data_IF_035095606111
#
_entry.id   IF_035095606111
#
_cell.length_a   1.000
_cell.length_b   1.000
_cell.length_c   1.000
_cell.angle_alpha   90.00
_cell.angle_beta   90.00
_cell.angle_gamma   90.00
#
_symmetry.space_group_name_H-M   'P 1'
#
loop_
_entity.id
_entity.type
_entity.pdbx_description
1 polymer ?
#
# COMPACT_ATOMS: atom_id res chain seq x y z
N UNK A 1 23.12 -10.75 9.22
CA UNK A 1 23.28 -10.91 10.86
C UNK A 1 22.43 -10.80 11.71
N UNK A 2 23.52 -8.94 12.37
CA UNK A 2 22.92 -8.22 13.06
C UNK A 2 21.65 -7.78 12.89
N UNK A 3 21.55 -7.08 12.40
CA UNK A 3 20.67 -6.21 11.05
C UNK A 3 19.02 -7.01 11.12
N UNK A 4 18.89 -8.70 10.51
CA UNK A 4 18.15 -9.08 10.55
C UNK A 4 17.82 -9.83 12.26
N UNK A 5 18.68 -9.71 13.19
CA UNK A 5 18.12 -10.35 14.27
C UNK A 5 17.16 -8.56 14.85
N UNK A 6 17.75 -7.65 14.49
CA UNK A 6 16.87 -6.17 14.98
C UNK A 6 15.76 -6.45 14.27
N UNK A 7 15.35 -6.42 12.67
CA UNK A 7 14.63 -6.79 11.70
C UNK A 7 13.56 -7.53 12.19
N UNK A 8 13.64 -8.74 13.26
CA UNK A 8 12.51 -9.87 13.28
C UNK A 8 12.08 -9.55 14.59
N UNK A 9 12.92 -8.95 15.32
CA UNK A 9 12.62 -8.79 17.29
C UNK A 9 11.90 -6.81 17.11
N UNK A 10 12.04 -6.60 16.23
CA UNK A 10 11.76 -4.89 16.31
C UNK A 10 10.12 -5.13 17.07
N UNK A 11 9.37 -5.75 16.83
CA UNK A 11 8.16 -5.12 17.84
C UNK A 11 8.37 -5.82 19.38
N UNK A 12 8.91 -6.72 19.74
CA UNK A 12 9.59 -6.96 20.98
C UNK A 12 10.36 -5.75 21.40
N UNK A 13 10.87 -4.68 20.57
CA UNK A 13 12.06 -4.05 20.72
C UNK A 13 11.21 -2.65 21.24
N UNK A 14 10.22 -2.15 20.51
CA UNK A 14 9.21 -1.15 20.12
C UNK A 14 10.12 -0.06 19.05
N UNK A 15 10.78 -1.06 18.07
CA UNK A 15 11.67 -0.46 17.09
C UNK A 15 10.22 -0.11 15.38
N UNK A 16 10.85 0.72 14.82
CA UNK A 16 9.72 0.63 13.49
C UNK A 16 10.32 0.58 12.88
N UNK A 17 9.74 -0.09 11.94
CA UNK A 17 10.13 -0.94 10.28
C UNK A 17 11.51 0.07 9.84
N UNK A 18 10.87 1.52 9.72
CA UNK A 18 11.91 2.62 9.70
C UNK A 18 13.15 3.35 10.72
N UNK A 19 12.63 2.76 11.55
CA UNK A 19 14.22 3.38 12.37
C UNK A 19 14.97 1.80 12.00
N UNK A 20 14.61 0.48 12.16
CA UNK A 20 15.39 -0.41 11.70
C UNK A 20 16.16 -0.38 10.58
N UNK A 21 15.79 -0.09 9.48
CA UNK A 21 16.42 0.28 8.63
C UNK A 21 17.40 1.34 8.34
N UNK A 22 16.72 2.87 9.06
CA UNK A 22 17.68 3.87 9.38
C UNK A 22 18.94 3.12 10.45
N UNK A 23 19.05 2.43 10.63
CA UNK A 23 19.98 1.37 12.08
C UNK A 23 20.92 1.02 10.85
N UNK A 24 20.34 0.20 10.15
CA UNK A 24 20.82 -0.30 8.90
C UNK A 24 21.80 0.32 8.00
N UNK A 25 21.45 1.30 7.93
CA UNK A 25 21.80 2.69 6.59
C UNK A 25 23.18 3.25 7.85
N UNK A 26 23.28 3.03 8.59
CA UNK A 26 24.04 4.13 9.63
C UNK A 26 25.31 3.23 10.12
N UNK A 27 25.12 1.73 10.33
CA UNK A 27 25.88 1.24 10.40
C UNK A 27 26.99 0.81 9.11
N UNK A 28 25.86 0.52 8.15
CA UNK A 28 27.12 0.50 6.53
C UNK A 28 28.08 1.60 6.49
N UNK A 29 27.19 2.87 6.72
CA UNK A 29 28.51 3.96 6.50
C UNK A 29 29.46 4.21 7.74
N UNK A 30 29.14 3.65 9.08
CA UNK A 30 30.52 3.53 10.00
C UNK A 30 31.59 2.68 9.25
N UNK A 31 31.04 1.30 9.18
CA UNK A 31 32.03 0.32 8.41
C UNK A 31 32.69 0.62 6.89
N UNK A 32 32.25 1.76 6.73
CA UNK A 32 33.11 2.14 5.11
C UNK A 32 32.53 1.35 3.81
N UNK A 33 31.32 0.25 4.08
CA UNK A 33 30.61 -0.48 3.11
C UNK A 33 30.22 0.07 2.20
N UNK A 34 29.47 1.40 2.18
CA UNK A 34 28.65 2.09 2.07
C UNK A 34 29.21 3.80 2.45
N UNK A 35 29.72 4.80 1.23
CA UNK A 35 30.27 5.87 1.50
C UNK A 35 28.39 6.83 0.90
N UNK A 36 28.75 7.90 1.82
CA UNK A 36 27.65 9.27 1.63
C UNK A 36 27.59 9.37 -0.24
N UNK A 37 28.30 9.56 -0.84
CA UNK A 37 28.29 9.97 -2.05
C UNK A 37 27.47 8.74 -2.64
N UNK A 38 27.40 7.28 -2.51
CA UNK A 38 27.19 6.24 -2.93
C UNK A 38 25.24 6.22 -2.41
N UNK A 39 24.92 6.74 -1.35
CA UNK A 39 23.82 6.85 -0.53
C UNK A 39 22.83 8.17 -1.37
N UNK A 40 23.54 9.32 -2.01
CA UNK A 40 23.04 10.35 -2.39
C UNK A 40 23.08 10.04 -4.27
N UNK A 41 23.99 9.45 -4.80
CA UNK A 41 24.08 8.88 -6.21
C UNK A 41 22.86 7.97 -6.37
N UNK A 42 22.19 7.42 -5.30
CA UNK A 42 21.01 6.18 -5.42
C UNK A 42 19.65 6.97 -5.67
N UNK A 43 19.82 7.60 -7.15
CA UNK A 43 18.57 8.08 -7.54
C UNK A 43 17.35 7.11 -7.80
N UNK A 44 17.17 5.78 -7.58
CA UNK A 44 15.91 5.08 -7.73
C UNK A 44 15.50 4.99 -6.55
N UNK A 45 16.26 5.28 -4.85
CA UNK A 45 15.30 5.75 -3.47
C UNK A 45 14.93 6.78 -3.28
N UNK A 46 15.36 7.65 -4.05
CA UNK A 46 15.49 9.36 -3.81
C UNK A 46 13.65 9.62 -4.89
N UNK A 47 14.24 8.76 -6.31
CA UNK A 47 12.99 8.94 -6.81
C UNK A 47 11.45 8.60 -6.32
N UNK A 48 11.74 7.34 -5.89
CA UNK A 48 10.50 6.70 -5.07
C UNK A 48 10.27 7.61 -3.76
N UNK A 49 10.75 8.28 -3.32
CA UNK A 49 10.39 8.97 -1.77
C UNK A 49 9.55 10.12 -2.38
N UNK A 50 10.06 10.77 -3.13
CA UNK A 50 9.83 12.14 -3.65
C UNK A 50 8.43 11.73 -4.11
N UNK A 51 8.44 10.78 -5.19
CA UNK A 51 7.12 10.59 -6.16
C UNK A 51 5.90 10.24 -4.59
N UNK A 52 5.98 8.91 -3.99
CA UNK A 52 5.45 8.74 -2.81
C UNK A 52 5.07 9.64 -1.80
N UNK A 53 5.57 10.19 -1.37
CA UNK A 53 5.23 11.35 -0.54
C UNK A 53 4.61 12.42 -1.32
N UNK A 54 4.85 13.07 -2.30
CA UNK A 54 3.88 13.35 -3.32
C UNK A 54 2.19 13.00 -3.23
N UNK A 55 2.21 11.39 -3.88
CA UNK A 55 0.92 10.88 -3.65
C UNK A 55 0.47 10.89 -2.65
N UNK A 56 0.91 10.60 -1.57
CA UNK A 56 0.34 10.41 0.14
C UNK A 56 -0.15 11.75 0.81
N UNK A 57 0.41 12.68 0.13
CA UNK A 57 0.09 13.84 0.41
C UNK A 57 -0.94 14.58 -0.05
N UNK A 58 -1.20 14.26 -1.41
CA UNK A 58 -2.14 14.73 -1.99
C UNK A 58 -3.48 13.57 -1.49
N UNK A 59 -2.81 12.61 -1.41
CA UNK A 59 -4.51 11.67 -1.13
C UNK A 59 -5.33 11.95 0.39
N UNK A 60 -4.00 12.27 1.19
CA UNK A 60 -4.94 12.88 2.69
C UNK A 60 -5.49 14.04 2.77
N UNK A 61 -5.20 15.02 1.68
CA UNK A 61 -5.90 16.12 1.62
C UNK A 61 -6.87 15.74 0.57
N UNK A 62 -7.06 14.91 0.28
CA UNK A 62 -8.37 14.93 -0.53
C UNK A 62 -9.34 14.54 -0.04
N UNK A 63 -8.86 13.00 1.04
CA UNK A 63 -9.57 13.11 2.40
C UNK A 63 -10.05 13.81 3.10
N UNK A 64 -9.10 14.83 3.36
CA UNK A 64 -8.95 16.05 4.15
C UNK A 64 -10.18 17.10 4.27
N UNK A 65 -10.56 17.24 2.26
CA UNK A 65 -11.24 18.05 1.78
C UNK A 65 -12.43 17.54 1.82
N UNK A 66 -12.86 16.16 2.06
CA UNK A 66 -13.92 15.75 1.93
C UNK A 66 -14.53 15.28 0.81
N UNK A 67 -13.67 14.86 -0.42
CA UNK A 67 -13.84 14.48 -1.78
C UNK A 67 -14.08 13.11 -1.58
N UNK A 68 -13.27 12.51 -1.20
CA UNK A 68 -12.99 10.88 -0.66
C UNK A 68 -14.56 10.66 0.31
N UNK A 69 -15.19 10.84 1.07
CA UNK A 69 -16.45 10.76 1.32
C UNK A 69 -17.42 10.97 0.47
N UNK A 70 -17.44 12.12 0.04
CA UNK A 70 -18.07 12.85 -1.15
C UNK A 70 -18.36 11.70 -2.38
N UNK A 71 -17.37 11.10 -3.23
CA UNK A 71 -17.56 10.43 -4.38
C UNK A 71 -17.98 9.09 -3.47
N UNK A 72 -17.59 8.94 -2.48
CA UNK A 72 -18.01 7.22 -2.22
C UNK A 72 -19.34 7.54 -1.83
N UNK A 73 -19.93 8.81 -1.81
CA UNK A 73 -21.54 8.47 -1.41
C UNK A 73 -22.39 8.40 -2.84
N UNK A 74 -21.58 9.00 -3.72
CA UNK A 74 -21.81 8.98 -5.46
C UNK A 74 -22.02 7.70 -5.69
N UNK A 75 -20.95 6.90 -5.45
CA UNK A 75 -21.18 5.24 -6.04
C UNK A 75 -22.08 4.28 -5.03
N UNK A 76 -22.24 4.93 -4.03
CA UNK A 76 -22.93 3.84 -3.24
C UNK A 76 -24.45 4.21 -3.30
N UNK A 77 -24.88 5.81 -3.67
CA UNK A 77 -26.43 5.97 -4.42
C UNK A 77 -26.16 5.04 -5.70
N UNK A 78 -25.34 5.35 -7.14
CA UNK A 78 -25.49 4.53 -7.60
C UNK A 78 -25.75 2.84 -7.19
N UNK A 79 -25.26 2.25 -6.90
CA UNK A 79 -25.00 1.00 -6.43
C UNK A 79 -26.67 0.75 -5.81
N UNK A 80 -27.19 1.49 -4.84
CA UNK A 80 -28.45 1.82 -4.21
C UNK A 80 -29.69 1.99 -5.41
N UNK A 81 -29.44 2.49 -6.33
CA UNK A 81 -30.57 2.64 -7.44
C UNK A 81 -30.28 1.49 -8.27
N UNK A 82 -29.39 0.89 -8.64
CA UNK A 82 -29.45 -0.62 -9.15
C UNK A 82 -30.31 -1.69 -8.28
N UNK A 83 -30.99 -1.00 -6.67
CA UNK A 83 -31.26 -2.44 -6.16
C UNK A 83 -30.53 -2.93 -5.85
N UNK A 84 -29.10 -2.93 -5.36
CA UNK A 84 -28.22 -4.39 -5.16
C UNK A 84 -27.78 -4.13 -3.84
N UNK A 85 -28.08 -5.14 -3.09
CA UNK A 85 -28.67 -5.37 -2.09
C UNK A 85 -26.33 -5.52 -1.44
N UNK A 86 -26.53 -5.37 -0.06
CA UNK A 86 -25.13 -4.66 0.55
C UNK A 86 -23.98 -5.92 -0.28
N UNK A 87 -24.30 -7.41 -0.17
CA UNK A 87 -23.79 -8.49 -0.08
C UNK A 87 -22.79 -8.60 -2.12
N UNK A 88 -24.04 -8.16 -2.39
CA UNK A 88 -23.37 -7.78 -4.07
C UNK A 88 -22.65 -6.56 -4.35
N UNK A 89 -23.09 -5.61 -3.71
CA UNK A 89 -22.11 -4.28 -3.23
C UNK A 89 -20.83 -4.85 -2.70
N UNK A 90 -20.18 -5.69 -2.06
CA UNK A 90 -19.15 -6.02 -1.14
C UNK A 90 -18.12 -6.83 -2.41
N UNK A 91 -19.50 -7.69 -2.92
CA UNK A 91 -18.54 -8.35 -3.94
C UNK A 91 -18.20 -7.60 -5.24
N UNK A 92 -18.70 -6.51 -5.71
CA UNK A 92 -18.56 -5.25 -6.91
C UNK A 92 -17.71 -4.74 -6.51
N UNK A 93 -17.77 -3.73 -4.92
CA UNK A 93 -16.18 -3.00 -4.75
C UNK A 93 -14.99 -3.83 -4.40
N UNK A 94 -15.21 -5.19 -3.81
CA UNK A 94 -14.02 -6.20 -3.79
C UNK A 94 -13.40 -6.33 -5.06
N UNK A 95 -13.59 -6.70 -6.25
CA UNK A 95 -13.94 -7.02 -7.34
C UNK A 95 -12.77 -6.06 -7.91
N UNK A 96 -13.88 -4.37 -8.14
CA UNK A 96 -12.86 -3.23 -8.46
C UNK A 96 -11.92 -3.40 -7.70
N UNK A 97 -11.55 -2.95 -6.42
CA UNK A 97 -10.44 -2.95 -5.65
C UNK A 97 -9.27 -3.84 -5.71
N UNK A 98 -9.56 -5.32 -5.97
CA UNK A 98 -8.46 -6.17 -6.77
C UNK A 98 -8.11 -6.25 -8.00
N UNK A 99 -8.55 -5.93 -8.70
CA UNK A 99 -8.31 -5.17 -10.48
C UNK A 99 -7.64 -4.04 -10.44
N UNK A 100 -8.38 -3.19 -9.67
CA UNK A 100 -7.75 -1.34 -10.32
C UNK A 100 -6.04 -1.94 -9.31
N UNK A 101 -5.67 -2.97 -8.92
CA UNK A 101 -4.32 -2.71 -8.69
C UNK A 101 -3.32 -3.32 -9.64
N UNK A 102 -3.63 -3.60 -11.03
CA UNK A 102 -3.25 -3.56 -12.28
C UNK A 102 -2.31 -2.14 -12.82
N UNK A 103 -2.97 -1.31 -11.92
CA UNK A 103 -2.95 0.35 -12.20
C UNK A 103 -1.53 0.53 -10.99
N UNK A 104 -1.33 0.07 -10.29
CA UNK A 104 -0.24 0.27 -8.97
C UNK A 104 0.91 -0.06 -9.18
N UNK A 105 1.65 0.50 -8.60
CA UNK A 105 3.01 -0.43 -8.81
C UNK A 105 3.38 -0.41 -7.34
N UNK A 106 3.00 -1.76 -6.70
CA UNK A 106 2.77 -1.93 -4.88
C UNK A 106 1.85 -1.82 -4.08
N UNK A 107 1.35 -2.82 -3.02
CA UNK A 107 0.50 -2.51 -2.53
C UNK A 107 0.38 -1.35 -1.35
N UNK A 108 1.61 -0.93 -0.98
CA UNK A 108 1.34 0.17 0.14
C UNK A 108 0.86 1.42 -0.68
N UNK A 109 0.92 1.97 -2.14
CA UNK A 109 0.73 2.56 -3.32
C UNK A 109 -0.47 2.50 -3.04
N UNK A 110 -1.34 1.01 -3.69
CA UNK A 110 -2.75 1.16 -3.74
C UNK A 110 -3.34 1.61 -2.50
N UNK A 111 -3.00 0.65 -1.11
CA UNK A 111 -3.86 0.90 0.24
C UNK A 111 -3.54 2.42 0.38
N UNK A 112 -2.19 2.78 0.53
CA UNK A 112 -2.34 5.23 0.35
C UNK A 112 -3.30 5.78 -0.16
N UNK A 113 -3.60 4.87 -1.44
CA UNK A 113 -4.16 5.96 -2.51
C UNK A 113 -6.08 5.94 -2.27
N UNK A 114 -5.86 4.34 -2.07
CA UNK A 114 -7.70 4.15 -2.22
C UNK A 114 -8.41 2.93 -1.07
N UNK A 115 -7.57 2.60 0.00
CA UNK A 115 -8.33 2.04 0.61
C UNK A 115 -9.69 2.41 1.99
N UNK A 116 -8.71 3.97 2.26
CA UNK A 116 -10.30 5.30 2.65
C UNK A 116 -10.76 5.17 1.95
N UNK A 117 -10.74 5.14 0.96
CA UNK A 117 -12.21 5.83 -0.31
C UNK A 117 -13.12 4.13 -0.41
N UNK A 118 -12.22 2.81 -0.29
CA UNK A 118 -12.86 1.80 -0.42
C UNK A 118 -14.11 1.37 0.66
N UNK A 119 -13.24 1.78 2.37
CA UNK A 119 -13.71 1.27 3.56
C UNK A 119 -15.04 2.53 3.70
N UNK A 120 -15.25 3.80 2.79
CA UNK A 120 -16.12 4.70 2.62
C UNK A 120 -17.60 4.14 2.29
N UNK A 121 -16.85 3.56 1.23
CA UNK A 121 -18.03 2.93 0.83
C UNK A 121 -18.84 2.14 0.82
N UNK A 122 -18.21 0.62 1.39
CA UNK A 122 -18.20 -0.25 1.81
C UNK A 122 -19.70 0.26 3.30
N UNK A 123 -19.14 1.13 3.98
CA UNK A 123 -19.45 1.17 5.12
C UNK A 123 -21.18 2.33 4.51
N UNK A 124 -21.28 3.24 3.36
CA UNK A 124 -22.17 3.79 2.85
C UNK A 124 -23.22 2.97 2.43
N UNK A 125 -22.69 1.43 1.67
CA UNK A 125 -23.56 0.63 0.89
C UNK A 125 -23.70 -0.74 2.09
N UNK A 126 -23.49 -0.26 3.64
CA UNK A 126 -24.34 -0.72 4.54
C UNK A 126 -23.35 -2.31 4.93
N UNK A 127 -22.69 -2.62 4.40
CA UNK A 127 -21.73 -3.76 5.05
C UNK A 127 -21.06 -3.44 6.55
N UNK A 128 -21.32 -4.72 6.81
CA UNK A 128 -20.74 -4.46 8.52
C UNK A 128 -19.47 -4.34 8.50
N UNK A 129 -18.79 -3.10 9.64
CA UNK A 129 -17.38 -2.56 9.77
C UNK A 129 -16.51 -3.54 9.43
N UNK A 130 -16.41 -4.37 10.17
CA UNK A 130 -15.80 -5.35 10.34
C UNK A 130 -14.86 -6.27 9.48
N UNK A 131 -16.11 -6.42 8.53
CA UNK A 131 -16.19 -7.20 7.24
C UNK A 131 -15.55 -6.54 6.19
N UNK A 132 -15.90 -4.76 6.38
CA UNK A 132 -15.19 -4.18 5.52
C UNK A 132 -13.69 -4.52 5.46
N UNK A 133 -13.20 -4.28 6.85
CA UNK A 133 -12.13 -4.10 6.95
C UNK A 133 -10.92 -5.17 6.75
N UNK A 134 -11.47 -6.31 7.42
CA UNK A 134 -10.65 -7.38 7.01
C UNK A 134 -10.72 -8.00 5.50
N UNK A 135 -12.11 -7.83 5.02
CA UNK A 135 -11.94 -8.19 3.55
C UNK A 135 -11.06 -7.32 2.15
N UNK A 136 -11.32 -5.70 2.79
CA UNK A 136 -9.77 -5.05 2.07
C UNK A 136 -9.06 -5.27 2.68
N UNK A 137 -8.30 -5.76 3.81
CA UNK A 137 -6.96 -6.07 4.33
C UNK A 137 -6.84 -7.53 3.78
N UNK A 138 -7.51 -8.21 3.72
CA UNK A 138 -7.20 -9.93 2.61
C UNK A 138 -6.95 -9.67 1.06
N UNK A 139 -7.59 -8.81 0.90
CA UNK A 139 -7.66 -8.46 -0.97
C UNK A 139 -6.35 -8.03 -1.05
N UNK A 140 -5.86 -6.72 -0.14
CA UNK A 140 -4.82 -5.98 -0.67
C UNK A 140 -3.40 -7.68 -0.48
N UNK A 141 -3.28 -8.21 0.66
CA UNK A 141 -3.00 -9.26 0.37
C UNK A 141 -2.74 -10.41 -1.09
N UNK A 142 -3.75 -10.42 -1.21
CA UNK A 142 -4.06 -11.36 -2.56
C UNK A 142 -4.03 -10.90 -4.14
N UNK A 143 -3.92 -9.03 -4.22
CA UNK A 143 -3.42 -8.99 -5.20
C UNK A 143 -2.04 -8.36 -5.88
N UNK A 144 -0.78 -8.59 -4.53
CA UNK A 144 0.43 -9.12 -4.27
C UNK A 144 0.49 -10.00 -5.46
N UNK A 145 -0.26 -10.91 -5.60
CA UNK A 145 0.33 -11.97 -6.85
C UNK A 145 -0.03 -11.78 -8.32
N UNK A 146 -0.47 -10.40 -8.81
CA UNK A 146 -0.90 -10.31 -9.74
C UNK A 146 -0.03 -10.09 -10.92
N UNK A 147 0.98 -9.24 -10.70
CA UNK A 147 1.66 -8.87 -11.63
C UNK A 147 3.41 -8.66 -10.98
N UNK A 148 4.13 -8.58 -11.67
CA UNK A 148 5.81 -8.87 -11.16
C UNK A 148 6.23 -7.42 -10.27
N UNK A 149 5.60 -6.87 -10.46
CA UNK A 149 5.55 -5.16 -9.73
C UNK A 149 4.48 -4.88 -8.77
N UNK A 150 3.39 -6.08 -8.32
CA UNK A 150 2.17 -5.49 -7.42
C UNK A 150 2.89 -5.73 -5.83
N UNK A 151 3.95 -6.28 -6.19
CA UNK A 151 4.74 -5.91 -4.16
C UNK A 151 5.93 -5.95 -4.49
N UNK A 152 6.30 -5.34 -3.47
CA UNK A 152 7.96 -5.79 -3.11
C UNK A 152 8.38 -6.85 -3.52
N UNK A 153 7.88 -7.86 -2.78
CA UNK A 153 8.17 -9.26 -3.13
C UNK A 153 8.26 -10.01 -4.47
N UNK A 154 7.30 -9.57 -4.89
CA UNK A 154 6.88 -9.91 -6.46
C UNK A 154 8.18 -9.27 -7.34
N UNK A 155 8.57 -8.21 -7.01
CA UNK A 155 9.87 -6.87 -7.97
C UNK A 155 10.83 -7.87 -7.67
N UNK A 156 11.29 -8.36 -6.26
CA UNK A 156 12.78 -8.96 -5.86
C UNK A 156 12.90 -10.73 -6.88
N UNK A 157 11.57 -11.20 -6.80
CA UNK A 157 11.40 -12.49 -7.29
C UNK A 157 11.53 -12.25 -8.95
N UNK A 158 10.58 -11.83 -9.49
CA UNK A 158 11.08 -11.30 -10.97
C UNK A 158 12.18 -10.48 -11.88
N UNK A 159 13.12 -10.04 -10.41
CA UNK A 159 14.55 -9.44 -10.68
C UNK A 159 15.36 -10.79 -10.53
N UNK A 160 15.46 -11.59 -9.92
CA UNK A 160 16.48 -12.50 -9.80
C UNK A 160 16.33 -13.97 -11.12
N UNK A 161 14.86 -13.57 -12.05
CA UNK A 161 14.58 -14.79 -12.97
C UNK A 161 15.65 -14.47 -14.48
N UNK A 162 16.70 -15.05 -14.95
CA UNK A 162 17.32 -14.94 -15.98
C UNK A 162 16.82 -14.46 -16.58
N UNK A 163 17.15 -13.31 -17.25
CA UNK A 163 16.37 -12.79 -18.76
C UNK A 163 17.53 -13.65 -19.99
N UNK A 164 16.70 -14.98 -20.52
CA UNK A 164 17.31 -15.48 -21.74
C UNK A 164 17.13 -14.96 -23.24
#
# INVERSE_FOLDING_TARGET
MFLEFIYIHRENLGISSVVAAMLGLSILLILGVLTWDDCLSEKSAWDTLAWFGVLIGMATQLTDLGVVPWMSTCVANFLKSLSVGWHLALLLLQAVYFFIHYLFAGQTAHVGALYSAFLSMHLTAKVPRTLSALTLAYNTNLFGALTHYSSGQAAVYYGVCPRT
#
